data_IF_861573876113
#
_entry.id   IF_861573876113
#
_cell.length_a   1.000
_cell.length_b   1.000
_cell.length_c   1.000
_cell.angle_alpha   90.00
_cell.angle_beta   90.00
_cell.angle_gamma   90.00
#
_symmetry.space_group_name_H-M   'P 1'
#
loop_
_entity.id
_entity.type
_entity.pdbx_description
1 polymer ?
#
# COMPACT_ATOMS: atom_id res chain seq x y z
N UNK A 1 -5.74 17.31 -0.45
CA UNK A 1 -5.68 16.51 -2.25
C UNK A 1 -4.29 16.51 -2.47
N UNK A 2 -3.86 14.90 -2.13
CA UNK A 2 -2.35 14.78 -3.09
C UNK A 2 -1.76 13.45 -3.22
N UNK A 3 -0.89 13.44 -3.79
CA UNK A 3 -0.12 11.82 -4.05
C UNK A 3 1.27 11.74 -2.96
N UNK A 4 1.17 10.45 -2.92
CA UNK A 4 2.37 9.83 -1.86
C UNK A 4 3.25 8.88 -2.95
N UNK A 5 4.48 9.72 -2.84
CA UNK A 5 5.54 9.25 -3.88
C UNK A 5 6.34 8.55 -3.05
N UNK A 6 7.45 7.21 -3.92
CA UNK A 6 8.25 6.45 -3.66
C UNK A 6 9.54 7.68 -3.30
N UNK A 7 9.73 7.51 -2.15
CA UNK A 7 10.86 8.43 -1.99
C UNK A 7 12.00 7.89 -2.17
N UNK A 8 12.24 6.78 -2.90
CA UNK A 8 13.95 6.53 -3.84
C UNK A 8 13.59 6.92 -5.19
N UNK A 9 12.53 6.99 -5.61
CA UNK A 9 12.46 6.98 -7.50
C UNK A 9 11.05 8.02 -7.49
N UNK A 10 10.40 8.78 -6.85
CA UNK A 10 9.40 9.55 -6.86
C UNK A 10 8.53 9.11 -7.68
N UNK A 11 8.31 7.76 -8.00
CA UNK A 11 7.26 6.72 -8.75
C UNK A 11 5.45 7.16 -7.44
N UNK A 12 4.24 7.14 -8.37
CA UNK A 12 3.29 7.74 -7.47
C UNK A 12 2.74 6.15 -7.03
N UNK A 13 2.49 6.29 -5.73
CA UNK A 13 2.34 4.76 -5.05
C UNK A 13 0.67 5.08 -4.52
N UNK A 14 0.02 6.11 -3.68
CA UNK A 14 -0.72 5.84 -3.33
C UNK A 14 -1.69 7.55 -2.85
N UNK A 15 -2.75 7.41 -3.48
CA UNK A 15 -3.42 8.85 -3.55
C UNK A 15 -4.16 8.36 -2.08
N UNK A 16 -4.16 10.42 -1.41
CA UNK A 16 -4.69 10.45 -0.32
C UNK A 16 -5.89 10.17 -0.10
N UNK A 17 -7.02 10.35 -0.74
CA UNK A 17 -8.14 9.60 -1.28
C UNK A 17 -8.45 8.53 -0.83
N UNK A 18 -7.69 7.34 -0.99
CA UNK A 18 -7.21 6.34 -0.76
C UNK A 18 -7.14 5.61 0.95
N UNK A 19 -6.37 6.73 1.35
CA UNK A 19 -5.79 6.70 3.15
C UNK A 19 -6.97 6.98 4.02
N UNK A 20 -7.30 6.32 5.44
CA UNK A 20 -7.96 6.37 5.97
C UNK A 20 -7.40 6.43 7.13
N UNK A 21 -7.96 6.52 8.47
CA UNK A 21 -7.64 6.72 10.09
C UNK A 21 -7.88 5.19 10.14
N UNK A 22 -6.41 4.50 10.43
CA UNK A 22 -6.40 3.43 11.35
C UNK A 22 -5.84 3.64 12.78
N UNK A 23 -6.09 2.62 13.70
CA UNK A 23 -5.07 2.59 15.19
C UNK A 23 -3.81 2.08 14.75
N UNK A 24 -2.86 1.81 13.85
CA UNK A 24 -1.87 1.37 13.97
C UNK A 24 -0.50 2.50 13.53
N UNK A 25 0.67 2.83 13.84
CA UNK A 25 1.63 3.64 14.20
C UNK A 25 1.66 4.06 12.48
N UNK A 26 1.37 3.08 11.58
CA UNK A 26 1.34 3.73 10.11
C UNK A 26 0.46 3.98 9.36
N UNK A 27 0.98 4.90 8.28
CA UNK A 27 -0.32 5.54 7.19
C UNK A 27 -1.15 4.15 6.85
N UNK A 28 -2.24 4.26 6.62
CA UNK A 28 -3.34 2.93 5.92
C UNK A 28 -3.29 3.60 4.74
N UNK A 29 -3.80 2.39 3.64
CA UNK A 29 -4.61 3.00 2.42
C UNK A 29 -5.03 1.50 2.12
N UNK A 30 -6.44 1.60 1.19
CA UNK A 30 -7.24 0.73 0.80
C UNK A 30 -6.68 0.27 -0.52
N UNK A 31 -6.06 1.18 -1.41
CA UNK A 31 -6.05 0.71 -3.09
C UNK A 31 -4.43 1.49 -3.30
N UNK A 32 -3.75 0.70 -4.26
CA UNK A 32 -2.61 2.13 -4.83
C UNK A 32 -3.31 2.55 -5.99
N UNK A 33 -2.60 3.38 -6.33
CA UNK A 33 -2.60 4.32 -7.35
C UNK A 33 -2.84 3.64 -8.56
N UNK A 34 -1.85 3.28 -9.11
CA UNK A 34 -2.43 2.03 -10.37
C UNK A 34 -2.04 0.61 -9.83
N UNK A 35 -1.85 -0.33 -10.66
CA UNK A 35 -2.13 -1.50 -10.32
C UNK A 35 -0.05 -2.09 -10.41
N UNK A 36 0.33 -1.16 -11.15
CA UNK A 36 1.68 -1.98 -11.40
C UNK A 36 2.82 -0.72 -10.03
N UNK A 37 1.86 0.12 -9.48
CA UNK A 37 2.79 1.33 -8.58
C UNK A 37 3.52 0.72 -7.60
N UNK A 38 2.80 -1.03 -7.04
CA UNK A 38 3.34 -1.63 -6.45
C UNK A 38 3.27 -3.17 -6.28
N UNK A 39 4.49 -3.50 -6.09
CA UNK A 39 5.16 -4.83 -6.65
C UNK A 39 4.83 -5.46 -5.07
N UNK A 40 4.32 -6.71 -5.15
CA UNK A 40 3.27 -7.85 -3.86
C UNK A 40 4.49 -8.90 -4.09
N UNK A 41 4.48 -9.43 -2.64
CA UNK A 41 5.36 -10.79 -2.51
C UNK A 41 4.86 -11.03 -1.47
N UNK A 42 4.56 -12.81 -1.44
CA UNK A 42 3.80 -13.23 -0.31
C UNK A 42 4.72 -13.42 1.07
N UNK A 43 4.22 -12.81 2.25
CA UNK A 43 5.13 -13.37 3.17
C UNK A 43 4.82 -14.14 4.44
N UNK A 44 3.30 -13.90 4.01
CA UNK A 44 2.52 -14.93 5.25
C UNK A 44 1.04 -14.98 4.95
N UNK A 45 0.24 -16.07 5.05
CA UNK A 45 -0.93 -16.47 4.65
C UNK A 45 -2.00 -15.40 5.37
N UNK A 46 -2.26 -14.41 4.19
CA UNK A 46 -3.03 -13.36 4.40
C UNK A 46 -2.32 -11.71 4.33
N UNK A 47 -0.84 -11.74 4.26
CA UNK A 47 0.19 -10.66 4.68
C UNK A 47 1.27 -10.72 3.40
N UNK A 48 0.97 -9.67 2.37
CA UNK A 48 1.49 -9.39 1.40
C UNK A 48 2.54 -9.00 1.57
N UNK A 49 4.22 -9.02 1.60
CA UNK A 49 5.37 -7.70 1.30
C UNK A 49 5.45 -6.45 0.05
N UNK A 50 5.33 -5.91 0.24
CA UNK A 50 5.05 -4.57 -0.52
C UNK A 50 5.95 -3.36 -0.84
N UNK A 51 6.71 -3.77 -2.14
CA UNK A 51 7.60 -3.23 -2.75
C UNK A 51 7.07 -1.99 -3.89
N UNK A 52 7.65 -0.82 -3.93
CA UNK A 52 7.81 0.03 -4.82
C UNK A 52 7.77 -0.95 -6.44
N UNK A 53 6.92 -0.69 -7.22
CA UNK A 53 6.84 -1.40 -8.24
C UNK A 53 7.66 -1.22 -9.43
N UNK A 54 8.67 -0.25 -9.34
CA UNK A 54 9.00 0.78 -10.39
C UNK A 54 10.84 0.32 -10.21
N UNK A 55 11.17 0.32 -8.87
CA UNK A 55 12.57 0.61 -8.25
C UNK A 55 12.86 -0.98 -7.09
N UNK A 56 11.70 -1.15 -6.62
CA UNK A 56 11.86 -2.38 -5.34
C UNK A 56 12.00 -1.77 -4.20
N UNK A 57 11.93 -0.93 -4.38
CA UNK A 57 12.60 -0.24 -2.85
C UNK A 57 10.91 -0.99 -1.55
N UNK A 58 11.39 -1.31 -0.15
CA UNK A 58 10.63 -2.09 0.21
C UNK A 58 9.42 -0.55 0.82
N UNK A 59 8.26 -0.58 0.61
CA UNK A 59 7.51 0.29 1.42
C UNK A 59 6.60 -0.29 2.12
N UNK A 60 6.28 -1.69 2.66
CA UNK A 60 5.40 -2.67 3.66
C UNK A 60 4.92 -3.68 3.65
N UNK A 61 3.46 -3.63 3.94
CA UNK A 61 2.65 -4.54 4.12
C UNK A 61 1.11 -4.56 3.72
N UNK A 62 0.67 -4.97 2.76
CA UNK A 62 -0.79 -5.26 2.14
C UNK A 62 -1.29 -6.71 3.19
N UNK A 63 -1.92 -6.16 3.54
CA UNK A 63 -3.30 -7.24 5.02
C UNK A 63 -4.44 -7.76 3.84
N UNK A 64 -4.46 -8.70 3.54
CA UNK A 64 -5.62 -8.99 2.85
C UNK A 64 -7.10 -9.55 3.81
N UNK A 65 -7.99 -8.53 3.32
CA UNK A 65 -9.40 -8.53 4.20
C UNK A 65 -9.11 -7.36 5.67
N UNK A 66 -7.89 -6.88 6.05
CA UNK A 66 -7.93 -5.98 6.66
C UNK A 66 -8.25 -4.37 6.63
N UNK A 67 -9.10 -4.09 5.62
CA UNK A 67 -9.07 -2.63 5.03
C UNK A 67 -10.54 -2.48 6.05
N UNK A 68 -10.77 -1.29 5.65
CA UNK A 68 -11.99 -0.54 6.43
C UNK A 68 -13.74 -1.36 6.54
N UNK A 69 -13.91 -1.84 4.91
CA UNK A 69 -14.69 -2.39 4.63
C UNK A 69 -14.66 -3.59 4.45
N UNK A 70 -15.57 -4.60 4.87
CA UNK A 70 -15.25 -6.14 4.14
C UNK A 70 -15.18 -6.55 2.74
N UNK A 71 -13.95 -7.39 3.11
CA UNK A 71 -13.04 -7.74 1.75
C UNK A 71 -12.16 -6.70 1.22
N UNK A 72 -11.81 -5.61 1.71
CA UNK A 72 -10.83 -4.59 1.21
C UNK A 72 -9.73 -5.07 1.85
N UNK A 73 -8.17 -4.83 1.18
CA UNK A 73 -6.77 -4.97 1.85
C UNK A 73 -6.85 -3.58 2.72
N UNK A 74 -5.99 -3.40 3.40
CA UNK A 74 -5.11 -2.42 3.88
C UNK A 74 -3.68 -2.62 3.62
N UNK A 75 -3.16 -1.58 2.96
CA UNK A 75 -1.54 -1.64 2.78
C UNK A 75 -1.27 -0.35 3.32
#
# INVERSE_FOLDING_TARGET
PGIYVCAQCGHELFSSRAKYEHSSPWPAFTQPLLEDSVAKREERPGALKVSCGKCGNGLGHEFLNDGPQRGQSRF
#
